data_IF_931818631826
#
_entry.id   IF_931818631826
#
_cell.length_a   1.000
_cell.length_b   1.000
_cell.length_c   1.000
_cell.angle_alpha   90.00
_cell.angle_beta   90.00
_cell.angle_gamma   90.00
#
_symmetry.space_group_name_H-M   'P 1'
#
loop_
_entity.id
_entity.type
_entity.pdbx_description
1 polymer ?
#
# COMPACT_ATOMS: atom_id res chain seq x y z
N UNK A 1 -10.57 4.91 -7.76
CA UNK A 1 -9.02 4.56 -8.07
C UNK A 1 -8.80 3.35 -7.27
N UNK A 2 -9.61 2.67 -6.95
CA UNK A 2 -9.53 1.09 -6.45
C UNK A 2 -9.59 0.30 -7.51
N UNK A 3 -11.04 0.61 -8.35
CA UNK A 3 -11.30 -0.11 -9.51
C UNK A 3 -10.53 -0.45 -10.88
N UNK A 4 -9.85 0.75 -11.37
CA UNK A 4 -8.59 1.12 -12.02
C UNK A 4 -7.24 0.40 -11.69
N UNK A 5 -6.87 0.16 -10.43
CA UNK A 5 -6.33 -0.74 -9.28
C UNK A 5 -6.20 -2.44 -10.24
N UNK A 6 -7.93 -2.96 -9.43
CA UNK A 6 -8.01 -4.31 -10.20
C UNK A 6 -8.03 -4.97 -11.07
N UNK A 7 -8.49 -3.96 -12.08
CA UNK A 7 -8.44 -3.70 -13.62
C UNK A 7 -6.70 -3.86 -14.01
N UNK A 8 -5.71 -2.96 -13.84
CA UNK A 8 -4.34 -3.43 -13.73
C UNK A 8 -3.76 -5.26 -13.58
N UNK A 9 -4.41 -5.38 -12.20
CA UNK A 9 -3.74 -6.46 -11.61
C UNK A 9 -4.40 -7.75 -12.17
N UNK A 10 -5.52 -7.65 -12.92
CA UNK A 10 -6.32 -8.75 -13.49
C UNK A 10 -5.51 -8.69 -15.15
N UNK A 11 -4.94 -7.30 -15.44
CA UNK A 11 -3.80 -7.21 -17.04
C UNK A 11 -2.73 -7.90 -16.83
N UNK A 12 -2.24 -7.67 -15.45
CA UNK A 12 -1.31 -8.59 -15.17
C UNK A 12 -1.06 -9.76 -14.88
N UNK A 13 -1.92 -10.36 -14.46
CA UNK A 13 -2.37 -11.69 -13.69
C UNK A 13 -1.84 -12.00 -12.66
N UNK A 14 -1.86 -10.81 -11.74
CA UNK A 14 -1.86 -10.80 -10.60
C UNK A 14 -3.06 -11.50 -9.61
N UNK A 15 -2.62 -12.59 -8.75
CA UNK A 15 -3.55 -12.76 -7.55
C UNK A 15 -3.51 -11.89 -6.67
N UNK A 16 -5.07 -11.13 -6.55
CA UNK A 16 -5.23 -9.81 -6.06
C UNK A 16 -6.24 -10.19 -4.56
N UNK A 17 -5.74 -10.31 -3.57
CA UNK A 17 -6.70 -10.70 -2.50
C UNK A 17 -7.14 -9.08 -1.69
N UNK A 18 -7.96 -8.38 -1.55
CA UNK A 18 -8.44 -7.57 -0.86
C UNK A 18 -9.45 -7.78 0.33
N UNK A 19 -8.71 -7.63 1.78
CA UNK A 19 -10.12 -7.31 3.12
C UNK A 19 -10.18 -6.10 3.16
N UNK A 20 -11.27 -5.33 3.20
CA UNK A 20 -11.46 -4.05 3.59
C UNK A 20 -12.67 -3.85 4.89
N UNK A 21 -12.62 -3.53 5.84
CA UNK A 21 -13.96 -3.28 6.82
C UNK A 21 -14.27 -1.76 6.59
N UNK A 22 -15.83 -1.58 6.24
CA UNK A 22 -16.17 -0.55 5.94
C UNK A 22 -16.02 0.68 7.28
N UNK A 23 -15.30 1.79 6.76
CA UNK A 23 -14.88 2.69 8.06
C UNK A 23 -15.15 4.06 8.05
N UNK A 24 -15.89 4.72 7.87
CA UNK A 24 -15.10 6.19 7.63
C UNK A 24 -14.01 6.97 8.25
N UNK A 25 -13.35 7.34 7.49
CA UNK A 25 -11.57 7.97 7.50
C UNK A 25 -11.99 9.49 6.88
N UNK A 26 -12.06 10.47 8.41
CA UNK A 26 -12.08 11.90 8.77
C UNK A 26 -11.04 12.80 8.49
N UNK A 27 -9.60 12.53 8.91
CA UNK A 27 -8.51 12.51 9.37
C UNK A 27 -7.39 13.15 8.23
N UNK A 28 -7.80 12.12 7.04
CA UNK A 28 -6.50 12.47 5.87
C UNK A 28 -7.31 12.89 5.30
N UNK A 29 -7.08 13.92 4.13
CA UNK A 29 -7.92 14.50 3.29
C UNK A 29 -7.77 13.62 1.83
N UNK A 30 -9.02 13.38 1.27
CA UNK A 30 -9.55 12.22 0.40
C UNK A 30 -8.36 12.73 -0.86
N UNK A 31 -7.59 13.62 -0.87
CA UNK A 31 -6.53 14.06 -2.45
C UNK A 31 -5.39 13.37 -1.73
N UNK A 32 -5.30 13.44 -0.51
CA UNK A 32 -3.76 13.06 0.23
C UNK A 32 -3.79 11.17 0.36
N UNK A 33 -4.62 10.73 0.62
CA UNK A 33 -5.54 9.32 0.18
C UNK A 33 -5.24 8.72 -1.18
N UNK A 34 -6.07 9.30 -1.79
CA UNK A 34 -5.70 9.00 -3.32
C UNK A 34 -4.30 8.69 -3.88
N UNK A 35 -3.23 10.00 -3.51
CA UNK A 35 -2.17 9.94 -3.50
C UNK A 35 -1.36 9.21 -2.81
N UNK A 36 -0.98 9.22 -1.78
CA UNK A 36 -0.88 7.93 -0.68
C UNK A 36 -0.87 6.27 -1.79
N UNK A 37 -1.99 5.77 -1.38
CA UNK A 37 -2.22 4.90 -1.78
C UNK A 37 -2.79 4.18 -3.25
N UNK A 38 -2.62 5.33 -4.19
CA UNK A 38 -2.08 4.95 -5.67
C UNK A 38 -1.18 5.02 -5.32
N UNK A 39 0.40 5.66 -4.92
CA UNK A 39 1.65 5.59 -5.30
C UNK A 39 1.90 4.07 -4.98
N UNK A 40 1.02 3.79 -3.38
CA UNK A 40 1.69 2.24 -2.90
C UNK A 40 1.28 1.25 -3.78
N UNK A 41 -0.13 1.01 -4.20
CA UNK A 41 -0.58 0.20 -4.55
C UNK A 41 -0.17 0.07 -6.06
N UNK A 42 0.25 0.90 -7.08
CA UNK A 42 1.26 0.92 -7.85
C UNK A 42 2.36 0.09 -7.97
N UNK A 43 3.45 0.71 -7.15
CA UNK A 43 4.69 0.05 -6.50
C UNK A 43 4.47 -1.64 -6.06
N UNK A 44 3.29 -1.66 -5.34
CA UNK A 44 3.04 -2.92 -4.80
C UNK A 44 2.83 -3.97 -6.68
N UNK A 45 1.66 -3.55 -7.52
CA UNK A 45 1.30 -3.93 -8.71
C UNK A 45 2.53 -4.31 -9.78
N UNK A 46 3.42 -3.43 -9.52
CA UNK A 46 4.60 -3.57 -10.48
C UNK A 46 5.38 -4.48 -9.71
N UNK A 47 5.99 -4.52 -8.94
CA UNK A 47 6.61 -5.04 -8.04
C UNK A 47 6.32 -6.88 -8.18
N UNK A 48 4.99 -6.97 -7.95
CA UNK A 48 4.45 -8.46 -7.71
C UNK A 48 4.04 -8.67 -9.95
N UNK A 49 4.52 -7.66 -10.71
CA UNK A 49 4.31 -8.41 -12.28
C UNK A 49 5.91 -9.21 -12.01
N UNK A 50 6.85 -8.74 -11.49
CA UNK A 50 7.69 -9.08 -12.35
C UNK A 50 8.53 -10.42 -11.01
N UNK A 51 7.45 -11.31 -10.48
CA UNK A 51 7.71 -12.17 -9.80
C UNK A 51 6.77 -13.43 -10.38
N UNK A 52 7.38 -14.70 -10.28
CA UNK A 52 6.14 -15.60 -10.55
C UNK A 52 5.57 -15.85 -9.72
N UNK A 53 5.39 -15.59 -8.50
CA UNK A 53 4.07 -15.88 -7.41
C UNK A 53 3.08 -14.99 -7.66
N UNK A 54 3.34 -13.58 -8.15
CA UNK A 54 2.62 -12.75 -8.81
C UNK A 54 1.04 -12.56 -7.29
N UNK A 55 1.91 -11.99 -6.77
CA UNK A 55 0.72 -11.72 -5.43
C UNK A 55 0.79 -10.61 -4.73
N UNK A 56 -0.37 -10.10 -4.87
CA UNK A 56 -0.96 -8.65 -3.74
C UNK A 56 -2.10 -8.72 -2.42
N UNK A 57 -1.78 -8.33 -1.53
CA UNK A 57 -2.71 -8.40 -0.87
C UNK A 57 -2.55 -7.09 -0.39
N UNK A 58 -3.98 -6.66 0.30
CA UNK A 58 -4.67 -5.18 0.73
C UNK A 58 -5.92 -5.56 1.39
N UNK A 59 -5.32 -5.42 2.96
CA UNK A 59 -6.09 -5.04 4.00
C UNK A 59 -6.40 -4.29 4.90
N UNK A 60 -7.65 -3.43 5.12
CA UNK A 60 -7.85 -2.37 6.36
C UNK A 60 -8.07 -3.70 7.20
N UNK A 61 -7.79 -3.29 8.39
CA UNK A 61 -8.04 -4.04 9.55
C UNK A 61 -8.20 -3.46 10.70
N UNK A 62 -9.42 -2.94 11.61
CA UNK A 62 -9.22 -2.57 12.99
C UNK A 62 -8.71 -3.26 14.30
N UNK A 63 -7.52 -2.88 14.68
CA UNK A 63 -6.73 -4.00 15.59
C UNK A 63 -6.74 -2.99 17.03
N UNK A 64 -7.58 -2.91 17.99
CA UNK A 64 -7.31 -2.48 19.06
C UNK A 64 -8.09 -1.19 18.62
N UNK A 65 -6.37 -0.23 19.50
CA UNK A 65 -6.75 1.07 19.43
C UNK A 65 -6.13 1.63 17.53
N UNK A 66 -5.97 0.87 16.76
CA UNK A 66 -5.25 1.07 15.42
C UNK A 66 -6.26 0.76 14.26
N UNK A 67 -6.48 1.85 13.36
CA UNK A 67 -6.76 1.02 12.11
C UNK A 67 -5.32 0.66 11.37
N UNK A 68 -5.47 -0.58 10.73
CA UNK A 68 -3.91 -0.94 10.35
C UNK A 68 -4.18 -1.29 8.68
N UNK A 69 -3.38 -0.32 8.05
CA UNK A 69 -3.57 -0.93 6.37
C UNK A 69 -2.58 -1.66 5.92
N UNK A 70 -2.38 -2.77 5.13
CA UNK A 70 -1.83 -3.63 4.96
C UNK A 70 -1.80 -3.63 3.38
N UNK A 71 -0.24 -3.59 2.82
CA UNK A 71 -0.19 -3.81 1.47
C UNK A 71 1.32 -4.61 1.33
N UNK A 72 0.82 -5.73 1.27
CA UNK A 72 1.74 -6.92 0.84
C UNK A 72 1.53 -7.40 -0.59
N UNK A 73 2.96 -7.43 -0.91
CA UNK A 73 3.25 -7.89 -2.24
C UNK A 73 4.33 -8.81 -2.46
N UNK A 74 3.95 -9.63 -3.06
CA UNK A 74 5.41 -10.67 -4.14
C UNK A 74 6.57 -9.26 -4.74
N UNK A 75 7.54 -9.51 -4.19
CA UNK A 75 9.11 -8.75 -4.84
C UNK A 75 10.10 -9.99 -5.09
N UNK A 76 10.81 -9.37 -6.12
CA UNK A 76 12.24 -10.15 -6.48
C UNK A 76 13.33 -9.87 -4.91
N UNK A 77 13.91 -11.35 -4.33
CA UNK A 77 14.71 -11.27 -3.64
C UNK A 77 15.93 -10.40 -4.14
N UNK A 78 15.64 -9.02 -3.40
CA UNK A 78 16.72 -8.49 -3.42
C UNK A 78 17.33 -7.66 -1.93
N UNK A 79 18.46 -7.47 -1.61
CA UNK A 79 19.03 -6.62 -0.06
C UNK A 79 18.09 -5.45 -0.55
N UNK A 80 16.99 -4.84 -0.71
CA UNK A 80 16.41 -3.61 -0.86
C UNK A 80 16.83 -2.64 0.57
N UNK A 81 17.47 -1.84 0.48
CA UNK A 81 18.03 -1.01 1.11
C UNK A 81 16.71 -0.22 1.36
N UNK A 82 16.05 -0.17 2.34
CA UNK A 82 14.30 0.68 2.70
C UNK A 82 14.74 1.92 2.51
N UNK A 83 15.59 2.07 3.14
CA UNK A 83 16.15 3.60 3.33
C UNK A 83 16.01 4.64 1.98
N UNK A 84 16.83 4.16 0.93
CA UNK A 84 16.86 4.47 -0.43
C UNK A 84 15.70 4.35 -0.88
N UNK A 85 14.52 3.23 -1.13
CA UNK A 85 13.30 3.34 -1.30
C UNK A 85 12.26 4.57 -0.85
N UNK A 86 12.45 5.45 -0.25
CA UNK A 86 12.03 6.53 -0.12
C UNK A 86 12.78 7.83 -0.63
N UNK A 87 14.03 7.77 -1.06
CA UNK A 87 14.35 9.04 -1.88
C UNK A 87 14.75 9.35 -2.99
N UNK A 88 14.38 10.55 -3.62
CA UNK A 88 13.68 11.41 -4.64
C UNK A 88 14.71 10.23 -5.64
N UNK A 89 14.10 10.25 -6.70
CA UNK A 89 15.01 9.11 -7.75
C UNK A 89 15.43 8.15 -7.78
N UNK A 90 15.17 7.74 -6.68
CA UNK A 90 15.91 6.49 -6.57
C UNK A 90 14.70 5.30 -6.75
N UNK A 91 15.31 5.08 -7.56
CA UNK A 91 14.30 3.63 -8.80
C UNK A 91 15.54 2.39 -9.17
N UNK A 92 15.21 0.85 -9.24
CA UNK A 92 15.45 0.22 -9.71
C UNK A 92 15.03 -0.17 -11.65
N UNK A 93 14.25 0.87 -11.58
CA UNK A 93 13.50 0.30 -12.81
C UNK A 93 13.71 1.74 -14.25
N UNK A 94 14.85 2.66 -13.43
CA UNK A 94 15.21 3.48 -15.06
C UNK A 94 14.76 4.89 -14.89
N UNK A 95 15.12 5.64 -15.78
CA UNK A 95 14.42 7.05 -15.56
C UNK A 95 13.00 7.19 -15.18
N UNK A 96 12.34 7.87 -14.82
CA UNK A 96 10.88 8.56 -14.69
C UNK A 96 10.57 7.27 -13.15
N UNK A 97 10.83 6.52 -12.62
CA UNK A 97 10.59 5.74 -11.68
C UNK A 97 11.08 6.00 -10.45
N UNK A 98 10.71 5.94 -9.26
CA UNK A 98 10.86 6.03 -8.32
C UNK A 98 10.52 7.46 -7.36
N UNK A 99 9.83 8.14 -7.87
CA UNK A 99 8.52 9.32 -7.23
C UNK A 99 8.08 8.59 -6.78
N UNK A 100 6.71 8.09 -6.41
CA UNK A 100 6.03 7.43 -5.98
C UNK A 100 5.70 7.50 -4.38
N UNK A 101 6.40 6.27 -4.06
CA UNK A 101 6.87 6.29 -2.82
C UNK A 101 7.23 7.55 -2.33
N UNK A 102 8.47 8.21 -2.68
CA UNK A 102 9.04 9.97 -2.27
C UNK A 102 7.92 10.31 -2.03
N UNK A 103 6.37 10.70 -3.07
CA UNK A 103 5.60 11.69 -2.66
C UNK A 103 4.51 10.86 -1.76
N UNK A 104 4.11 9.69 -1.52
CA UNK A 104 3.41 9.26 -0.08
C UNK A 104 4.40 9.29 0.93
N UNK A 105 5.44 9.24 0.92
CA UNK A 105 6.11 9.58 2.03
C UNK A 105 5.95 10.98 2.54
N UNK A 106 6.34 12.05 1.73
CA UNK A 106 6.04 13.38 1.75
C UNK A 106 4.86 13.96 2.34
N UNK A 107 3.75 13.36 1.84
CA UNK A 107 2.56 13.55 2.26
C UNK A 107 1.94 13.13 3.77
N UNK A 108 2.93 11.58 3.69
CA UNK A 108 2.54 11.28 5.30
C UNK A 108 3.24 12.37 6.30
N UNK A 109 4.75 12.68 6.14
CA UNK A 109 4.76 13.48 6.92
C UNK A 109 3.85 14.88 7.67
N UNK A 110 2.96 14.69 6.83
CA UNK A 110 2.03 15.85 7.23
C UNK A 110 0.89 15.43 8.31
N UNK A 111 1.29 14.26 8.52
CA UNK A 111 -0.13 13.24 9.51
C UNK A 111 0.78 12.30 10.71
N UNK A 112 1.76 13.23 11.36
CA UNK A 112 2.33 12.74 12.26
C UNK A 112 2.03 11.42 13.42
N UNK A 113 0.77 11.38 13.66
CA UNK A 113 0.54 10.61 14.00
C UNK A 113 -0.08 9.41 13.12
N UNK A 114 0.27 9.22 12.24
CA UNK A 114 0.59 7.83 11.15
C UNK A 114 1.86 7.83 11.49
N UNK A 115 1.60 6.02 12.13
CA UNK A 115 2.49 5.57 11.48
C UNK A 115 3.12 4.48 10.69
N UNK A 116 3.99 4.80 9.77
CA UNK A 116 4.50 4.35 8.46
C UNK A 116 5.52 3.24 8.95
N UNK A 117 5.28 2.21 8.33
CA UNK A 117 6.33 0.72 8.46
C UNK A 117 6.34 -0.14 7.39
N UNK A 118 7.55 -0.69 6.99
CA UNK A 118 8.29 -0.99 5.92
C UNK A 118 8.97 -2.26 5.81
N UNK A 119 8.71 -3.29 5.51
CA UNK A 119 9.56 -4.59 5.58
C UNK A 119 9.45 -5.50 4.57
N UNK A 120 10.82 -6.04 4.37
CA UNK A 120 11.24 -6.66 3.39
C UNK A 120 11.79 -8.14 4.01
N UNK A 121 11.31 -9.15 3.60
CA UNK A 121 11.23 -10.55 4.10
C UNK A 121 10.75 -11.67 2.83
N UNK A 122 11.70 -13.05 3.02
CA UNK A 122 11.29 -14.23 2.36
C UNK A 122 10.54 -13.81 0.60
N UNK A 123 10.34 -13.05 -0.09
CA UNK A 123 10.33 -12.45 -1.19
C UNK A 123 9.14 -11.54 -1.27
N UNK A 124 8.53 -11.15 -0.13
CA UNK A 124 7.67 -10.24 0.31
C UNK A 124 8.02 -8.94 0.57
N UNK A 125 6.81 -7.95 -0.20
CA UNK A 125 7.29 -6.67 0.62
C UNK A 125 6.23 -6.10 1.06
N UNK A 126 6.28 -6.05 2.74
CA UNK A 126 4.88 -5.30 3.00
C UNK A 126 5.04 -3.71 3.37
N UNK A 127 4.32 -3.04 3.69
CA UNK A 127 3.50 -1.79 3.90
C UNK A 127 2.53 -1.81 4.49
N UNK A 128 3.11 -0.97 6.01
CA UNK A 128 1.91 -0.82 6.99
C UNK A 128 1.67 0.68 7.23
N UNK A 129 0.24 0.72 7.70
CA UNK A 129 -0.02 2.35 7.84
C UNK A 129 -0.98 2.25 9.29
N UNK A 130 -0.54 2.56 10.22
CA UNK A 130 -1.55 2.29 11.21
C UNK A 130 -1.52 3.67 12.18
N UNK A 131 -3.40 3.92 12.05
CA UNK A 131 -4.35 5.50 12.52
C UNK A 131 -4.74 4.94 13.65
N UNK A 132 -4.32 5.82 14.48
CA UNK A 132 -4.85 5.82 15.79
C UNK A 132 -6.60 5.76 15.75
N UNK A 133 -7.58 4.90 17.07
CA UNK A 133 -8.92 5.10 16.93
C UNK A 133 -9.67 6.03 17.01
N UNK A 134 -8.77 7.26 17.64
CA UNK A 134 -9.56 8.29 18.28
C UNK A 134 -10.06 9.49 16.81
N UNK A 135 -10.03 8.44 15.40
CA UNK A 135 -10.45 8.96 14.55
C UNK A 135 -11.64 8.14 13.38
N UNK A 136 -11.57 7.30 14.37
CA UNK A 136 -12.62 6.06 13.57
C UNK A 136 -14.00 6.25 14.29
N UNK A 137 -14.85 6.55 13.51
CA UNK A 137 -16.56 6.09 14.34
C UNK A 137 -17.50 5.63 13.24
N UNK A 138 -17.61 4.20 13.59
CA UNK A 138 -18.69 3.43 12.93
C UNK A 138 -18.29 2.78 11.66
N UNK A 139 -18.32 1.30 11.54
CA UNK A 139 -18.09 1.08 10.11
C UNK A 139 -18.85 -0.44 10.26
N UNK A 140 -19.01 -1.37 8.70
CA UNK A 140 -19.76 -2.59 8.56
C UNK A 140 -18.50 -3.09 7.22
N UNK A 141 -18.25 -4.36 7.88
CA UNK A 141 -17.34 -4.98 6.91
C UNK A 141 -17.71 -5.60 5.72
N UNK A 142 -16.90 -5.04 4.59
CA UNK A 142 -16.89 -5.92 3.65
C UNK A 142 -16.09 -6.55 3.03
N UNK A 143 -16.58 -8.05 2.34
CA UNK A 143 -15.13 -8.72 1.93
C UNK A 143 -15.25 -8.71 0.38
N UNK A 144 -14.79 -8.59 -0.14
CA UNK A 144 -14.28 -8.38 -1.83
C UNK A 144 -13.39 -9.69 -2.53
N UNK A 145 -13.47 -10.69 -2.38
CA UNK A 145 -13.34 -11.50 -3.33
C UNK A 145 -13.34 -11.19 -4.81
N UNK A 146 -12.21 -10.85 -5.21
CA UNK A 146 -12.34 -10.68 -6.50
C UNK A 146 -10.95 -12.42 -6.94
N UNK A 147 -11.62 -13.13 -7.99
CA UNK A 147 -11.06 -14.25 -8.00
C UNK A 147 -10.24 -14.21 -9.50
#
# INVERSE_FOLDING_TARGET
LVNSKIEKTITEGICFHVEVQDLDFDFINDLDWVIILGNVLDNAIEAAAETDTKFLFCGIIKDNDFLTILIKNSCKSQIINIENLYQSGHTTKGDGHGIGLFNARKILSQYPDILHNTNCNNNYFLQQLKLPETFTSKGKRVNISAV
#
